data_IF_302222820487
#
_entry.id   IF_302222820487
#
_cell.length_a   1.000
_cell.length_b   1.000
_cell.length_c   1.000
_cell.angle_alpha   90.00
_cell.angle_beta   90.00
_cell.angle_gamma   90.00
#
_symmetry.space_group_name_H-M   'P 1'
#
loop_
_entity.id
_entity.type
_entity.pdbx_description
1 polymer ?
#
# COMPACT_ATOMS: atom_id res chain seq x y z
N UNK A 1 6.96 -52.04 4.55
CA UNK A 1 6.42 -50.62 3.89
C UNK A 1 6.84 -49.91 4.38
N UNK A 2 8.41 -49.24 4.15
CA UNK A 2 8.82 -48.00 4.55
C UNK A 2 8.20 -47.11 3.74
N UNK A 3 7.74 -46.08 4.16
CA UNK A 3 7.41 -44.86 3.78
C UNK A 3 8.69 -44.04 3.44
N UNK A 4 9.44 -43.44 2.31
CA UNK A 4 10.08 -42.67 2.32
C UNK A 4 9.31 -40.77 2.31
N UNK A 5 9.61 -40.24 3.11
CA UNK A 5 9.12 -39.40 2.87
C UNK A 5 10.33 -38.50 2.25
N UNK A 6 8.98 -37.51 1.10
CA UNK A 6 10.14 -36.87 0.00
C UNK A 6 10.90 -35.69 0.35
N UNK A 7 11.91 -35.84 0.12
CA UNK A 7 13.74 -34.72 0.36
C UNK A 7 12.64 -33.74 0.22
N UNK A 8 12.05 -32.65 0.89
CA UNK A 8 12.33 -31.22 0.62
C UNK A 8 13.97 -31.22 -0.36
N UNK A 9 13.14 -30.70 -1.48
CA UNK A 9 14.61 -30.42 -2.28
C UNK A 9 15.16 -29.18 -1.51
N UNK A 10 17.04 -29.53 -0.96
CA UNK A 10 17.42 -28.68 0.12
C UNK A 10 17.51 -27.48 -0.47
N UNK A 11 16.80 -26.30 0.14
CA UNK A 11 17.26 -24.48 0.13
C UNK A 11 18.65 -24.78 0.50
N UNK A 12 19.74 -24.16 0.23
CA UNK A 12 20.98 -24.43 0.68
C UNK A 12 21.12 -23.67 2.02
N UNK A 13 21.20 -23.83 3.20
CA UNK A 13 21.05 -23.54 4.62
C UNK A 13 22.36 -22.85 4.22
N UNK A 14 22.34 -21.71 5.04
CA UNK A 14 24.21 -21.18 5.30
C UNK A 14 24.27 -21.77 6.30
N UNK A 15 24.89 -22.68 6.33
CA UNK A 15 25.87 -23.80 7.22
C UNK A 15 26.45 -24.87 6.62
N UNK A 16 27.74 -24.85 7.05
CA UNK A 16 28.87 -25.89 6.75
C UNK A 16 28.03 -27.32 7.08
N UNK A 17 28.32 -28.07 6.10
CA UNK A 17 27.79 -29.53 6.19
C UNK A 17 28.01 -30.20 7.65
N UNK A 18 29.08 -30.07 8.10
CA UNK A 18 29.30 -30.05 10.09
C UNK A 18 28.30 -29.52 10.70
N UNK A 19 27.90 -28.70 10.18
CA UNK A 19 26.81 -27.53 11.34
C UNK A 19 25.43 -28.05 11.39
N UNK A 20 25.13 -28.31 9.94
CA UNK A 20 23.86 -29.17 9.62
C UNK A 20 24.04 -30.53 9.90
N UNK A 21 25.05 -31.38 9.82
CA UNK A 21 25.15 -32.44 11.10
C UNK A 21 25.09 -32.25 12.57
N UNK A 22 25.73 -31.36 12.87
CA UNK A 22 25.48 -30.90 14.52
C UNK A 22 24.04 -30.56 14.71
N UNK A 23 23.50 -29.72 13.85
CA UNK A 23 22.08 -28.95 14.15
C UNK A 23 21.11 -30.28 14.11
N UNK A 24 21.18 -31.58 13.54
CA UNK A 24 20.32 -32.33 13.21
C UNK A 24 20.31 -33.22 14.41
N UNK A 25 21.62 -33.25 14.65
CA UNK A 25 21.56 -34.36 16.07
C UNK A 25 20.93 -33.76 17.32
N UNK A 26 21.62 -32.39 17.50
CA UNK A 26 20.44 -31.85 18.84
C UNK A 26 19.12 -31.48 18.32
N UNK A 27 18.51 -31.92 17.60
CA UNK A 27 17.07 -31.67 17.27
C UNK A 27 16.58 -32.92 17.09
N UNK A 28 17.49 -34.31 16.65
CA UNK A 28 16.62 -35.50 17.27
C UNK A 28 16.67 -35.49 18.28
N UNK A 29 15.18 -35.77 19.09
CA UNK A 29 14.64 -36.37 19.80
C UNK A 29 14.22 -35.07 20.84
N UNK A 30 14.16 -33.70 19.98
CA UNK A 30 13.65 -32.67 20.94
C UNK A 30 11.97 -32.75 20.97
N UNK A 31 11.45 -32.13 22.08
CA UNK A 31 9.87 -32.31 21.86
C UNK A 31 9.65 -30.80 20.94
N UNK A 32 8.26 -30.50 20.78
CA UNK A 32 7.64 -29.77 19.97
C UNK A 32 8.18 -28.05 20.98
N UNK A 33 7.78 -28.34 21.89
CA UNK A 33 8.03 -26.96 22.84
C UNK A 33 9.46 -26.67 23.29
N UNK A 34 10.55 -27.84 22.86
CA UNK A 34 11.97 -27.99 23.01
C UNK A 34 12.38 -26.33 21.57
N UNK A 35 11.81 -27.59 20.19
CA UNK A 35 11.66 -27.16 18.77
C UNK A 35 11.80 -24.99 19.05
N UNK A 36 10.57 -24.97 19.42
CA UNK A 36 9.67 -23.70 19.16
C UNK A 36 10.39 -22.66 20.47
N UNK A 37 11.41 -23.46 21.57
CA UNK A 37 11.99 -22.32 22.54
C UNK A 37 13.62 -21.88 21.58
N UNK A 38 14.13 -23.04 21.27
CA UNK A 38 15.57 -23.20 20.15
C UNK A 38 15.20 -22.34 19.35
N UNK A 39 13.95 -22.25 18.61
CA UNK A 39 14.07 -21.14 17.26
C UNK A 39 13.88 -19.80 18.02
N UNK A 40 13.00 -19.89 19.09
CA UNK A 40 13.09 -18.05 19.54
C UNK A 40 14.25 -17.57 20.14
N UNK A 41 15.20 -18.98 20.58
CA UNK A 41 16.46 -18.40 20.99
C UNK A 41 17.73 -18.11 20.17
N UNK A 42 17.40 -18.83 18.89
CA UNK A 42 18.23 -18.51 17.66
C UNK A 42 17.95 -16.90 17.00
N UNK A 43 16.38 -17.16 17.17
CA UNK A 43 15.74 -15.65 16.92
C UNK A 43 16.36 -14.27 17.83
N UNK A 44 16.30 -14.31 19.00
CA UNK A 44 16.72 -13.68 20.19
C UNK A 44 18.73 -13.32 19.61
N UNK A 45 19.30 -14.44 19.68
CA UNK A 45 20.60 -14.19 19.39
C UNK A 45 21.03 -13.41 17.89
N UNK A 46 20.25 -14.09 16.88
CA UNK A 46 20.74 -13.55 15.80
C UNK A 46 20.32 -11.79 15.96
N UNK A 47 19.37 -11.32 17.07
CA UNK A 47 18.78 -9.51 17.17
C UNK A 47 19.62 -9.15 18.26
N UNK A 48 20.64 -9.28 18.60
CA UNK A 48 21.78 -9.20 19.53
C UNK A 48 22.86 -8.72 19.01
N UNK A 49 23.44 -9.70 17.29
CA UNK A 49 24.22 -9.14 16.87
C UNK A 49 23.34 -8.00 15.71
N UNK A 50 24.18 -7.02 16.17
CA UNK A 50 24.49 -5.69 14.92
C UNK A 50 24.46 -6.69 13.83
N UNK A 51 24.17 -6.29 12.86
CA UNK A 51 24.72 -6.86 11.61
C UNK A 51 26.26 -6.04 10.80
N UNK A 52 27.07 -6.84 11.01
CA UNK A 52 28.15 -5.65 10.73
C UNK A 52 27.96 -5.14 9.31
N UNK A 53 28.03 -3.73 9.45
CA UNK A 53 27.65 -3.43 8.27
C UNK A 53 28.24 -4.29 6.81
N UNK A 54 27.90 -4.34 6.29
CA UNK A 54 28.00 -5.21 4.49
C UNK A 54 29.22 -4.31 3.96
N UNK A 55 29.98 -5.01 4.01
CA UNK A 55 31.34 -4.53 3.10
C UNK A 55 30.64 -4.00 2.04
N UNK A 56 30.59 -2.21 2.43
CA UNK A 56 29.99 -1.54 1.05
C UNK A 56 30.65 -2.12 -0.38
N UNK A 57 30.17 -2.28 -1.20
CA UNK A 57 30.79 -2.53 -2.61
C UNK A 57 31.43 -1.52 -2.96
N UNK A 58 33.01 -1.51 -3.23
CA UNK A 58 33.71 -0.89 -3.84
C UNK A 58 33.01 -0.37 -5.14
N UNK A 59 32.48 0.67 -5.21
CA UNK A 59 32.15 1.36 -6.99
C UNK A 59 32.02 0.55 -8.04
N UNK A 60 30.35 -0.28 -7.72
CA UNK A 60 30.33 -0.71 -9.02
C UNK A 60 28.39 -0.01 -8.86
N UNK A 61 28.22 0.65 -10.13
CA UNK A 61 27.15 1.11 -10.12
C UNK A 61 26.07 0.21 -10.09
N UNK A 62 25.54 -0.09 -9.22
CA UNK A 62 24.65 -1.22 -9.57
C UNK A 62 23.29 -0.59 -9.53
N UNK A 63 22.96 -0.25 -11.00
CA UNK A 63 21.75 0.00 -11.15
C UNK A 63 20.96 -0.40 -10.53
N UNK A 64 20.20 -0.25 -9.31
CA UNK A 64 19.22 -0.57 -8.71
C UNK A 64 17.60 0.26 -8.83
N UNK A 65 16.54 -0.34 -8.53
CA UNK A 65 15.50 0.57 -8.52
C UNK A 65 15.04 1.04 -6.79
N UNK A 66 15.71 2.59 -6.23
CA UNK A 66 14.85 3.32 -5.18
C UNK A 66 13.51 3.34 -4.97
N UNK A 67 12.66 2.42 -4.26
CA UNK A 67 11.55 2.50 -3.91
C UNK A 67 11.51 3.30 -2.80
N UNK A 68 10.90 4.86 -2.26
CA UNK A 68 11.06 5.47 -1.51
C UNK A 68 9.05 5.25 -0.83
N UNK A 69 9.30 5.74 0.19
CA UNK A 69 7.50 5.64 0.99
C UNK A 69 6.79 6.78 2.02
N UNK A 70 6.03 7.80 1.67
CA UNK A 70 6.12 8.62 2.85
C UNK A 70 4.53 8.30 3.03
N UNK A 71 3.62 7.87 4.52
CA UNK A 71 2.93 7.28 4.86
C UNK A 71 2.62 7.54 6.44
N UNK A 72 1.31 8.37 6.53
CA UNK A 72 1.07 8.33 8.28
C UNK A 72 0.34 6.85 8.45
N UNK A 73 -0.79 6.55 7.56
CA UNK A 73 -1.12 5.36 8.38
C UNK A 73 -0.79 3.83 7.92
N UNK A 74 0.46 3.92 7.22
CA UNK A 74 0.80 3.07 6.85
C UNK A 74 0.33 2.01 5.11
N UNK A 75 -0.48 2.60 4.71
CA UNK A 75 -0.69 2.52 3.33
C UNK A 75 0.00 2.53 2.16
N UNK A 76 0.84 3.56 2.27
CA UNK A 76 1.79 3.92 1.23
C UNK A 76 2.69 3.12 1.09
N UNK A 77 2.82 3.41 2.52
CA UNK A 77 4.59 2.22 2.85
C UNK A 77 4.16 0.35 2.49
N UNK A 78 2.67 0.31 2.48
CA UNK A 78 2.29 -1.09 1.99
C UNK A 78 2.30 -1.15 0.55
N UNK A 79 1.92 -0.21 -0.28
CA UNK A 79 2.03 0.04 -1.03
C UNK A 79 3.24 -0.37 -2.04
N UNK A 80 4.26 0.56 -1.36
CA UNK A 80 5.98 0.70 -1.66
C UNK A 80 6.30 -1.01 -1.24
N UNK A 81 6.30 -1.26 -0.41
CA UNK A 81 6.58 -2.73 -0.11
C UNK A 81 6.17 -3.82 -1.53
N UNK A 82 5.18 -4.03 -1.35
CA UNK A 82 4.42 -4.65 -2.73
C UNK A 82 5.54 -4.41 -3.87
N UNK A 83 5.75 -2.86 -4.45
CA UNK A 83 5.81 -2.86 -5.22
C UNK A 83 8.14 -3.94 -5.32
N UNK A 84 8.18 -3.07 -4.02
CA UNK A 84 9.73 -3.52 -3.94
C UNK A 84 9.78 -5.06 -4.12
N UNK A 85 8.81 -5.96 -3.18
CA UNK A 85 8.71 -7.58 -3.39
C UNK A 85 8.70 -7.84 -5.10
N UNK A 86 7.42 -6.75 -5.80
CA UNK A 86 7.63 -7.68 -7.36
C UNK A 86 8.75 -7.33 -7.96
N UNK A 87 9.38 -6.09 -7.95
CA UNK A 87 10.56 -6.18 -8.43
C UNK A 87 11.94 -7.34 -8.06
N UNK A 88 11.77 -7.09 -7.17
CA UNK A 88 12.87 -8.15 -6.41
C UNK A 88 12.35 -9.66 -6.82
N UNK A 89 11.38 -9.94 -6.94
CA UNK A 89 10.73 -11.17 -7.49
C UNK A 89 11.31 -11.77 -9.00
N UNK A 90 11.38 -9.83 -9.81
CA UNK A 90 11.67 -10.60 -10.95
C UNK A 90 13.28 -10.12 -11.18
N UNK A 91 13.96 -9.76 -10.61
CA UNK A 91 15.52 -9.63 -10.49
C UNK A 91 16.29 -8.45 -10.49
N UNK A 92 15.52 -7.76 -9.97
CA UNK A 92 15.56 -6.18 -9.69
C UNK A 92 16.26 -5.98 -8.45
N UNK A 93 17.59 -5.55 -8.34
CA UNK A 93 17.98 -4.98 -7.49
C UNK A 93 17.53 -3.80 -6.58
N UNK A 94 16.44 -3.92 -5.58
CA UNK A 94 15.73 -3.18 -5.02
C UNK A 94 16.29 -2.29 -3.06
N UNK A 95 16.03 -1.14 -3.26
CA UNK A 95 16.09 -0.37 -2.23
C UNK A 95 14.56 0.09 -1.73
N UNK A 96 14.48 0.16 -0.39
CA UNK A 96 13.14 0.44 0.02
C UNK A 96 13.56 1.20 1.29
N UNK A 97 12.82 2.30 1.20
CA UNK A 97 13.21 3.66 2.33
C UNK A 97 11.90 4.56 2.50
N UNK A 98 12.42 4.73 3.83
CA UNK A 98 11.17 5.99 4.57
C UNK A 98 11.50 6.97 3.84
N UNK A 99 11.00 8.44 3.05
CA UNK A 99 11.38 9.67 2.89
C UNK A 99 11.94 10.36 3.94
N UNK A 100 12.06 10.03 4.79
CA UNK A 100 12.36 10.59 6.41
C UNK A 100 13.86 9.86 6.51
N UNK A 101 14.44 9.24 6.34
CA UNK A 101 15.58 9.06 5.78
C UNK A 101 16.51 9.01 4.55
N UNK A 102 15.50 9.74 3.88
CA UNK A 102 15.87 10.01 2.22
C UNK A 102 16.30 11.43 2.04
N UNK A 103 17.59 11.68 1.83
CA UNK A 103 18.45 12.95 1.60
C UNK A 103 18.58 13.42 0.10
N UNK A 104 17.92 14.70 -0.03
CA UNK A 104 18.49 15.50 -1.55
C UNK A 104 19.75 14.82 -2.33
N UNK A 105 20.55 14.58 -1.23
CA UNK A 105 22.12 14.73 -1.84
C UNK A 105 22.16 12.77 -2.00
N UNK A 106 21.49 11.74 -1.60
CA UNK A 106 21.43 10.70 -2.20
C UNK A 106 20.39 10.92 -3.41
N UNK A 107 19.37 11.78 -3.52
CA UNK A 107 18.16 11.81 -4.45
C UNK A 107 18.73 12.88 -5.69
N UNK A 108 20.40 13.02 -5.73
CA UNK A 108 20.92 14.05 -6.39
C UNK A 108 21.86 13.12 -7.32
N UNK A 109 22.10 11.62 -6.77
CA UNK A 109 22.74 10.65 -7.24
C UNK A 109 21.88 9.06 -7.59
N UNK A 110 20.30 9.65 -7.39
CA UNK A 110 19.33 8.65 -8.11
C UNK A 110 19.40 8.80 -9.73
N UNK A 111 19.16 7.25 -10.04
CA UNK A 111 18.94 7.44 -11.30
C UNK A 111 17.21 6.57 -11.57
N UNK A 112 16.63 5.57 -10.67
CA UNK A 112 15.52 4.90 -10.58
C UNK A 112 14.77 5.10 -9.27
N UNK A 113 13.63 6.03 -9.53
CA UNK A 113 12.68 6.12 -8.52
C UNK A 113 11.55 6.12 -8.14
N UNK A 114 10.82 4.96 -7.62
CA UNK A 114 8.95 5.32 -7.62
C UNK A 114 9.18 5.43 -6.12
N UNK A 115 8.52 6.44 -6.01
CA UNK A 115 7.72 6.80 -4.48
C UNK A 115 6.01 6.87 -4.61
N UNK A 116 5.79 6.28 -3.33
CA UNK A 116 4.35 6.05 -2.80
C UNK A 116 3.95 7.08 -1.98
N UNK A 117 3.25 7.91 -1.70
CA UNK A 117 2.89 8.70 -0.89
C UNK A 117 1.62 9.07 -0.53
N UNK A 118 1.11 9.12 0.70
CA UNK A 118 -0.08 9.47 0.82
C UNK A 118 -0.47 11.44 1.44
N UNK A 119 -2.00 12.05 1.01
CA UNK A 119 -2.10 13.53 1.04
C UNK A 119 -3.16 13.21 2.25
N UNK A 120 -2.29 13.72 3.53
CA UNK A 120 -3.60 14.07 4.43
C UNK A 120 -4.39 15.29 4.62
N UNK A 121 -5.70 15.57 5.20
CA UNK A 121 -6.45 16.30 5.34
C UNK A 121 -6.77 17.29 4.36
N UNK A 122 -6.42 18.69 4.67
CA UNK A 122 -6.19 19.90 4.18
C UNK A 122 -5.21 19.84 2.36
N UNK A 123 -4.53 18.91 2.26
CA UNK A 123 -4.00 18.37 1.33
C UNK A 123 -2.44 18.40 2.08
N UNK A 124 -1.83 18.08 3.24
CA UNK A 124 -0.84 18.08 4.18
C UNK A 124 -0.02 17.14 3.50
N UNK A 125 1.33 16.91 3.67
CA UNK A 125 2.27 15.87 3.33
C UNK A 125 2.37 15.18 4.65
N UNK A 126 2.40 13.82 4.84
CA UNK A 126 2.66 12.75 6.12
C UNK A 126 3.37 13.42 6.50
N UNK A 127 3.75 12.85 7.96
CA UNK A 127 4.86 13.55 8.89
C UNK A 127 6.30 13.07 8.43
N UNK A 128 6.45 12.15 8.08
CA UNK A 128 7.51 10.97 7.71
C UNK A 128 8.14 12.16 6.37
N UNK A 129 7.57 12.80 5.63
CA UNK A 129 7.48 12.91 4.43
C UNK A 129 7.71 14.61 4.21
N UNK A 130 7.57 15.46 5.38
CA UNK A 130 7.33 17.10 5.51
C UNK A 130 8.99 17.60 4.97
N UNK A 131 9.80 17.03 6.08
CA UNK A 131 10.81 17.48 5.85
C UNK A 131 11.55 17.30 4.11
N UNK A 132 11.29 16.36 3.94
CA UNK A 132 11.95 16.00 2.51
C UNK A 132 11.04 16.66 1.29
N UNK A 133 10.12 16.60 1.23
CA UNK A 133 9.09 17.45 0.41
C UNK A 133 9.94 19.28 0.76
N UNK A 134 9.75 19.34 1.86
CA UNK A 134 10.10 20.69 2.10
C UNK A 134 11.41 21.49 1.31
N UNK A 135 12.56 20.32 1.45
CA UNK A 135 13.51 21.01 1.08
C UNK A 135 13.71 20.66 -0.44
N UNK A 136 13.03 19.76 -1.51
CA UNK A 136 13.04 19.32 -2.42
C UNK A 136 12.24 20.59 -3.49
N UNK A 137 11.45 21.55 -2.20
CA UNK A 137 10.65 22.74 -2.67
C UNK A 137 11.32 23.99 -3.04
N UNK A 138 12.35 24.02 -2.14
CA UNK A 138 13.60 24.97 -2.07
C UNK A 138 14.84 24.92 -3.12
N UNK A 139 15.20 26.09 -3.29
CA UNK A 139 16.17 26.43 -4.22
C UNK A 139 16.99 25.37 -4.09
N UNK A 140 17.67 24.51 -3.25
CA UNK A 140 18.74 23.80 -2.59
C UNK A 140 18.39 22.22 -3.58
N UNK A 141 17.70 22.44 -4.00
CA UNK A 141 16.83 20.74 -4.49
C UNK A 141 17.71 20.76 -5.95
N UNK A 142 18.84 19.85 -6.24
CA UNK A 142 19.81 19.22 -7.11
C UNK A 142 18.94 18.76 -8.46
N UNK A 143 19.83 19.18 -9.26
CA UNK A 143 19.01 18.96 -10.56
C UNK A 143 18.79 17.43 -10.80
N UNK A 144 18.04 17.21 -11.51
CA UNK A 144 17.40 15.59 -11.31
C UNK A 144 17.37 15.56 -13.12
N UNK A 145 18.41 15.28 -14.07
CA UNK A 145 18.40 15.30 -15.64
C UNK A 145 18.99 13.79 -15.46
N UNK A 146 19.34 12.99 -14.86
CA UNK A 146 19.59 11.74 -15.11
C UNK A 146 18.05 11.26 -14.41
N UNK A 147 17.39 11.20 -13.62
CA UNK A 147 16.63 10.15 -13.03
C UNK A 147 15.66 10.40 -13.83
N UNK A 148 15.35 8.73 -13.83
CA UNK A 148 13.88 8.11 -14.08
C UNK A 148 13.11 8.03 -13.08
N UNK A 149 11.17 8.49 -12.99
CA UNK A 149 11.16 8.46 -11.82
C UNK A 149 9.43 7.93 -12.17
N UNK A 150 8.81 7.68 -10.57
CA UNK A 150 6.58 7.36 -11.01
C UNK A 150 6.67 7.72 -9.62
N UNK A 151 5.33 7.79 -9.67
CA UNK A 151 4.64 8.10 -7.98
C UNK A 151 3.09 7.47 -8.05
N UNK A 152 3.30 6.78 -7.29
CA UNK A 152 1.92 6.30 -6.78
C UNK A 152 1.46 7.54 -5.54
N UNK A 153 0.44 8.32 -6.07
CA UNK A 153 -0.05 9.15 -4.85
C UNK A 153 -1.43 8.56 -4.49
N UNK A 154 -1.62 8.59 -3.07
CA UNK A 154 -2.21 8.13 -2.42
C UNK A 154 -3.38 9.10 -2.10
N UNK A 155 -4.86 9.24 -1.85
CA UNK A 155 -5.50 10.52 -1.84
C UNK A 155 -7.15 9.83 -1.54
N UNK A 156 -8.31 10.79 -1.17
CA UNK A 156 -9.34 10.44 -0.92
C UNK A 156 -10.22 11.71 -1.59
N UNK A 157 -11.03 11.09 -3.01
CA UNK A 157 -11.85 12.03 -3.91
C UNK A 157 -12.43 12.58 -3.33
N UNK A 158 -13.04 12.84 -1.41
CA UNK A 158 -13.89 13.38 -1.16
C UNK A 158 -13.69 14.83 -0.90
N UNK A 159 -12.36 14.80 -0.78
CA UNK A 159 -11.35 15.65 -0.26
C UNK A 159 -11.04 16.52 -1.25
N UNK A 160 -10.94 18.00 -1.61
CA UNK A 160 -10.88 18.91 -2.18
C UNK A 160 -9.40 19.14 -3.52
N UNK A 161 -8.56 18.32 -1.87
CA UNK A 161 -7.18 18.66 -2.62
C UNK A 161 -6.72 17.28 -2.68
N UNK A 162 -7.11 16.20 -3.59
CA UNK A 162 -7.29 14.78 -3.81
C UNK A 162 -5.84 14.68 -4.36
N UNK A 163 -5.10 14.08 -4.11
CA UNK A 163 -3.98 13.55 -4.73
C UNK A 163 -2.99 14.36 -4.50
N UNK A 164 -2.81 15.72 -3.72
CA UNK A 164 -2.59 17.18 -3.92
C UNK A 164 -0.93 16.97 -3.83
N UNK A 165 -0.41 15.87 -2.54
CA UNK A 165 1.04 16.00 -2.35
C UNK A 165 1.52 14.71 -3.31
N UNK A 166 1.04 14.15 -3.89
CA UNK A 166 1.39 13.04 -4.90
C UNK A 166 1.91 14.07 -6.24
N UNK A 167 0.87 14.61 -6.57
CA UNK A 167 0.99 15.48 -7.66
C UNK A 167 2.19 16.59 -7.75
N UNK A 168 2.04 17.25 -6.68
CA UNK A 168 3.26 18.70 -6.41
C UNK A 168 4.42 17.42 -6.55
N UNK A 169 4.91 16.49 -5.65
CA UNK A 169 5.88 15.71 -6.07
C UNK A 169 5.95 15.14 -7.54
N UNK A 170 5.26 14.93 -8.16
CA UNK A 170 5.46 14.79 -9.52
C UNK A 170 5.84 16.04 -10.51
N UNK A 171 5.08 16.85 -9.95
CA UNK A 171 5.16 18.41 -11.28
C UNK A 171 7.30 19.07 -10.46
N UNK A 172 6.98 18.70 -9.12
CA UNK A 172 8.54 19.13 -9.11
C UNK A 172 9.72 18.41 -9.66
N UNK A 173 9.44 16.93 -9.28
CA UNK A 173 10.60 16.06 -10.30
C UNK A 173 11.48 16.32 -11.86
N UNK A 174 9.55 16.49 -11.96
CA UNK A 174 9.56 16.94 -13.46
C UNK A 174 10.47 18.63 -13.67
N UNK A 175 10.25 19.54 -12.72
CA UNK A 175 11.15 20.85 -13.02
C UNK A 175 12.38 20.74 -12.82
N UNK A 176 12.81 19.54 -12.14
CA UNK A 176 14.22 19.82 -11.96
C UNK A 176 15.12 18.99 -13.01
N UNK A 177 14.28 18.35 -13.88
CA UNK A 177 14.19 17.63 -15.03
C UNK A 177 14.71 16.28 -14.94
N UNK A 178 13.72 15.72 -13.78
CA UNK A 178 13.39 14.62 -13.97
C UNK A 178 12.08 13.58 -15.26
N UNK A 179 12.45 12.44 -15.35
CA UNK A 179 12.11 12.10 -16.21
C UNK A 179 10.95 11.13 -16.17
N UNK A 180 9.67 10.96 -16.74
CA UNK A 180 8.79 9.72 -15.76
C UNK A 180 9.86 8.38 -16.63
N UNK A 181 9.44 7.45 -15.50
CA UNK A 181 9.69 5.93 -15.32
C UNK A 181 8.52 5.27 -16.50
N UNK A 182 7.75 5.91 -15.59
CA UNK A 182 5.94 5.24 -15.55
C UNK A 182 5.15 6.03 -15.80
N UNK A 183 3.24 6.37 -15.73
CA UNK A 183 2.45 7.41 -15.54
C UNK A 183 2.87 7.08 -14.26
N UNK A 184 2.10 8.25 -13.53
CA UNK A 184 2.11 8.83 -11.82
C UNK A 184 0.07 8.18 -12.01
N UNK A 185 0.21 7.45 -11.11
CA UNK A 185 -1.32 7.24 -10.54
C UNK A 185 -1.75 7.55 -9.51
N UNK A 186 -3.13 8.05 -9.40
CA UNK A 186 -3.77 8.78 -8.50
C UNK A 186 -5.05 7.31 -7.76
N UNK A 187 -4.52 7.41 -6.52
CA UNK A 187 -5.49 5.95 -5.45
C UNK A 187 -6.14 6.66 -4.87
N UNK A 188 -7.38 6.34 -5.00
CA UNK A 188 -8.61 6.70 -3.84
C UNK A 188 -8.98 5.86 -2.67
N UNK A 189 -9.72 5.61 -2.22
CA UNK A 189 -9.90 5.00 -0.94
C UNK A 189 -10.11 3.01 -1.29
N UNK A 190 -10.04 2.82 -2.69
CA UNK A 190 -9.45 1.26 -3.16
C UNK A 190 -8.40 1.72 -3.51
N UNK A 191 -7.34 1.44 -3.59
CA UNK A 191 -5.82 1.75 -3.36
C UNK A 191 -5.26 1.17 -4.35
N UNK A 192 -5.59 -0.59 -4.52
CA UNK A 192 -5.20 -1.61 -4.80
C UNK A 192 -6.07 -1.30 -6.89
N UNK A 193 -6.90 -1.01 -7.07
CA UNK A 193 -7.49 -0.44 -8.20
C UNK A 193 -6.44 0.68 -9.08
N UNK A 194 -5.66 1.15 -8.53
CA UNK A 194 -4.82 2.20 -8.92
C UNK A 194 -3.28 1.50 -8.68
N UNK A 195 -2.91 1.19 -7.74
CA UNK A 195 -1.52 0.46 -7.47
C UNK A 195 -1.37 -0.74 -8.09
N UNK A 196 -2.37 -1.59 -8.46
CA UNK A 196 -1.84 -2.85 -9.33
C UNK A 196 -1.42 -2.49 -10.70
N UNK A 197 -1.69 -1.76 -11.50
CA UNK A 197 -1.45 -1.21 -12.83
C UNK A 197 -0.42 -0.77 -12.80
N UNK A 198 -0.18 0.05 -11.83
CA UNK A 198 0.77 1.76 -11.75
C UNK A 198 2.32 0.26 -11.39
N UNK A 199 2.04 -0.24 -10.17
CA UNK A 199 3.50 -1.96 -9.61
C UNK A 199 3.70 -2.21 -11.26
N UNK A 200 2.72 -2.98 -11.83
CA UNK A 200 3.03 -3.64 -13.16
C UNK A 200 3.93 -2.96 -14.32
N UNK A 201 3.14 -1.69 -14.73
CA UNK A 201 3.90 -0.71 -15.43
C UNK A 201 5.42 -0.35 -14.68
N UNK A 202 5.78 -0.31 -13.53
CA UNK A 202 6.66 0.42 -12.71
C UNK A 202 7.52 -0.68 -13.14
N UNK A 203 7.39 -1.84 -12.57
CA UNK A 203 8.11 -3.17 -13.10
C UNK A 203 8.93 -3.29 -14.39
N UNK A 204 7.86 -3.32 -15.52
CA UNK A 204 8.52 -3.66 -16.90
C UNK A 204 9.10 -2.39 -16.82
N UNK A 205 9.08 -1.23 -17.15
CA UNK A 205 9.97 0.09 -17.34
C UNK A 205 10.97 -0.09 -16.71
N UNK A 206 11.20 -0.41 -15.51
CA UNK A 206 12.66 -0.40 -14.89
C UNK A 206 13.46 -2.25 -15.21
N UNK A 207 12.66 -2.94 -15.81
CA UNK A 207 13.26 -3.96 -16.00
C UNK A 207 14.36 -3.31 -17.58
N UNK A 208 13.34 -2.91 -18.05
CA UNK A 208 13.64 -2.44 -19.49
C UNK A 208 15.04 -1.73 -19.53
N UNK A 209 15.19 -0.65 -18.33
CA UNK A 209 15.99 0.26 -18.18
C UNK A 209 17.32 0.35 -17.32
N UNK A 210 16.76 -0.87 -16.65
CA UNK A 210 17.98 -1.29 -15.68
C UNK A 210 18.60 -2.90 -15.94
N UNK A 211 17.94 -3.92 -17.04
CA UNK A 211 18.14 -5.06 -16.71
C UNK A 211 18.04 -5.79 -15.56
N UNK A 212 18.14 -7.00 -15.57
CA UNK A 212 18.10 -8.69 -14.66
C UNK A 212 19.47 -8.51 -13.94
N UNK A 213 19.62 -8.36 -12.45
CA UNK A 213 21.04 -8.50 -11.47
C UNK A 213 21.13 -9.73 -12.24
N UNK A 214 22.41 -10.28 -12.13
CA UNK A 214 22.94 -11.24 -12.06
C UNK A 214 23.46 -11.87 -10.69
N UNK A 215 22.17 -11.60 -9.67
CA UNK A 215 22.89 -12.13 -8.39
C UNK A 215 21.59 -12.97 -8.08
N UNK A 216 22.13 -13.90 -8.03
CA UNK A 216 20.48 -15.01 -7.46
C UNK A 216 20.50 -14.64 -5.94
N UNK A 217 19.02 -14.09 -5.60
CA UNK A 217 18.49 -13.75 -4.41
C UNK A 217 17.97 -14.78 -3.97
N UNK A 218 18.52 -15.71 -3.11
CA UNK A 218 17.86 -16.75 -2.48
C UNK A 218 17.05 -16.00 -1.83
N UNK A 219 15.82 -16.36 -1.33
CA UNK A 219 14.87 -15.60 -0.46
C UNK A 219 14.96 -16.45 0.39
N UNK A 220 15.74 -16.15 1.73
CA UNK A 220 15.23 -17.40 2.61
C UNK A 220 14.25 -17.28 3.62
N UNK A 221 13.08 -16.48 3.49
CA UNK A 221 12.00 -16.31 3.76
C UNK A 221 11.23 -16.48 2.57
N UNK A 222 10.08 -17.47 2.58
CA UNK A 222 9.10 -17.12 1.24
C UNK A 222 7.87 -15.56 2.07
N UNK A 223 8.11 -14.73 1.08
CA UNK A 223 7.41 -13.45 1.87
C UNK A 223 6.08 -14.04 2.35
N UNK A 224 6.12 -13.45 4.12
CA UNK A 224 4.74 -13.42 4.55
C UNK A 224 3.98 -13.40 3.32
N UNK A 225 3.34 -13.72 3.18
CA UNK A 225 1.52 -13.13 2.01
C UNK A 225 1.09 -12.22 2.32
N UNK A 226 1.56 -11.15 1.90
CA UNK A 226 0.92 -10.23 1.68
C UNK A 226 -0.30 -10.53 2.11
N UNK A 227 -1.40 -10.14 3.71
CA UNK A 227 -2.07 -10.27 4.18
C UNK A 227 -3.19 -9.41 3.01
N UNK A 228 -3.41 -10.07 1.92
CA UNK A 228 -4.83 -9.53 0.53
C UNK A 228 -5.76 -9.59 1.83
N UNK A 229 -6.06 -8.58 2.47
CA UNK A 229 -7.50 -8.50 2.61
C UNK A 229 -8.30 -7.65 1.45
N UNK A 230 -7.92 -7.72 0.30
CA UNK A 230 -8.57 -6.83 -0.75
C UNK A 230 -8.89 -8.41 -1.78
N UNK A 231 -9.83 -8.90 -1.70
CA UNK A 231 -11.19 -9.40 -2.79
C UNK A 231 -12.35 -9.77 -2.51
N UNK A 232 -12.26 -9.97 -1.19
CA UNK A 232 -13.82 -10.78 -0.68
C UNK A 232 -14.15 -9.72 0.69
N UNK A 233 -15.35 -9.18 0.89
CA UNK A 233 -15.96 -8.54 1.55
C UNK A 233 -17.03 -10.20 1.95
N UNK A 234 -16.77 -10.39 3.61
CA UNK A 234 -17.37 -11.19 4.03
C UNK A 234 -18.36 -11.01 5.11
N UNK A 235 -19.43 -11.61 4.52
CA UNK A 235 -21.24 -10.81 5.26
C UNK A 235 -20.92 -11.45 6.74
N UNK A 236 -21.01 -10.27 7.54
CA UNK A 236 -21.18 -10.82 8.95
C UNK A 236 -22.86 -10.75 9.10
N UNK A 237 -23.29 -10.93 10.57
CA UNK A 237 -24.63 -11.00 10.76
C UNK A 237 -24.11 -10.15 12.25
N UNK A 238 -24.87 -9.46 12.68
CA UNK A 238 -25.01 -8.23 13.82
C UNK A 238 -25.36 -9.25 14.93
N UNK A 239 -24.47 -9.79 15.79
CA UNK A 239 -25.30 -10.61 17.18
C UNK A 239 -25.67 -10.01 17.95
N UNK A 240 -25.03 -8.16 18.81
CA UNK A 240 -25.12 -7.57 19.00
C UNK A 240 -24.97 -6.25 18.99
N UNK A 241 -25.80 -5.08 19.80
CA UNK A 241 -25.84 -3.69 19.25
C UNK A 241 -26.11 -2.88 20.58
N UNK A 242 -25.35 -2.80 21.19
CA UNK A 242 -25.54 -2.16 22.68
C UNK A 242 -25.04 -0.93 22.90
N UNK A 243 -25.47 0.57 22.89
CA UNK A 243 -24.92 1.72 23.45
C UNK A 243 -24.49 1.90 25.11
N UNK A 244 -23.48 2.23 24.08
CA UNK A 244 -22.07 2.25 25.78
C UNK A 244 -22.71 3.62 26.67
N UNK A 245 -23.19 4.82 25.95
CA UNK A 245 -23.44 5.97 26.63
C UNK A 245 -24.81 5.84 27.19
N UNK A 246 -24.68 7.11 28.24
CA UNK A 246 -26.09 7.14 28.74
C UNK A 246 -27.52 7.49 27.74
N UNK A 247 -28.12 7.43 28.18
CA UNK A 247 -29.10 7.96 27.39
C UNK A 247 -29.48 9.42 26.82
N UNK A 248 -29.11 10.04 27.93
CA UNK A 248 -29.20 11.49 27.63
C UNK A 248 -27.77 12.06 27.40
N UNK A 249 -27.06 11.30 26.78
CA UNK A 249 -25.50 11.98 25.93
C UNK A 249 -25.86 11.80 24.69
N UNK A 250 -25.26 13.20 24.05
CA UNK A 250 -25.60 13.86 22.91
C UNK A 250 -24.39 12.89 21.73
N UNK A 251 -23.47 11.92 21.86
CA UNK A 251 -23.16 11.03 21.50
C UNK A 251 -23.76 9.64 21.82
N UNK A 252 -23.93 9.04 20.24
CA UNK A 252 -24.07 7.31 20.44
C UNK A 252 -22.72 6.51 20.35
N UNK A 253 -22.36 6.10 21.27
CA UNK A 253 -21.29 5.10 21.10
C UNK A 253 -21.66 3.75 21.20
N UNK A 254 -21.26 2.50 20.76
CA UNK A 254 -22.16 1.67 20.51
C UNK A 254 -21.02 0.08 20.56
N UNK A 255 -21.50 -0.51 21.74
CA UNK A 255 -20.44 -2.11 21.31
C UNK A 255 -21.16 -2.88 20.36
N UNK A 256 -20.61 -3.09 19.29
CA UNK A 256 -21.09 -4.09 18.16
C UNK A 256 -20.61 -5.25 18.36
N UNK A 257 -21.40 -6.69 18.58
CA UNK A 257 -20.59 -7.85 17.98
C UNK A 257 -21.26 -8.48 16.73
N UNK A 258 -19.77 -8.96 16.06
CA UNK A 258 -20.43 -9.66 14.45
C UNK A 258 -19.97 -11.40 14.33
N UNK A 259 -20.86 -11.85 14.03
CA UNK A 259 -21.09 -13.28 13.89
C UNK A 259 -20.47 -13.14 12.44
N UNK A 260 -19.54 -14.10 12.10
CA UNK A 260 -19.17 -14.61 10.86
C UNK A 260 -19.84 -15.62 10.13
N UNK A 261 -20.17 -15.59 8.91
CA UNK A 261 -20.61 -17.18 8.33
C UNK A 261 -20.20 -17.64 7.28
N UNK A 262 -19.38 -18.51 7.59
CA UNK A 262 -18.11 -19.10 6.36
C UNK A 262 -16.68 -19.16 7.04
N UNK A 263 -15.21 -19.27 6.22
CA UNK A 263 -14.49 -19.63 6.79
C UNK A 263 -14.29 -18.58 7.62
N UNK A 264 -13.32 -18.92 8.84
CA UNK A 264 -13.30 -17.69 9.93
C UNK A 264 -12.19 -16.71 9.37
N UNK A 265 -12.65 -15.57 9.39
CA UNK A 265 -12.04 -14.48 9.79
C UNK A 265 -10.85 -14.77 10.45
N UNK A 266 -9.95 -15.09 10.69
CA UNK A 266 -8.52 -14.48 11.45
C UNK A 266 -8.25 -13.23 11.34
N UNK A 267 -8.44 -13.01 12.75
CA UNK A 267 -7.54 -11.53 13.35
C UNK A 267 -7.12 -11.60 14.70
N UNK A 268 -6.46 -10.89 15.35
CA UNK A 268 -5.66 -10.75 15.98
C UNK A 268 -6.14 -9.16 16.94
N UNK A 269 -5.74 -9.25 18.25
CA UNK A 269 -5.98 -8.09 19.15
C UNK A 269 -5.12 -7.16 18.55
N UNK A 270 -5.96 -5.80 18.50
CA UNK A 270 -5.18 -4.22 17.39
C UNK A 270 -5.64 -4.50 15.69
N UNK A 271 -5.79 -5.46 15.36
CA UNK A 271 -6.31 -5.31 14.09
C UNK A 271 -7.49 -4.49 13.32
N UNK A 272 -7.40 -3.72 12.49
CA UNK A 272 -8.41 -2.81 12.02
C UNK A 272 -9.40 -3.59 11.24
N UNK A 273 -11.19 -3.46 11.19
CA UNK A 273 -12.07 -4.13 10.85
C UNK A 273 -12.57 -2.76 9.54
N UNK A 274 -12.83 -3.09 8.31
CA UNK A 274 -13.17 -2.39 7.41
C UNK A 274 -14.43 -2.82 7.36
N UNK A 275 -16.00 -1.77 7.64
CA UNK A 275 -16.84 -1.95 7.50
C UNK A 275 -17.82 -1.33 5.72
N UNK A 276 -18.11 -2.08 5.02
CA UNK A 276 -18.88 -1.33 3.57
C UNK A 276 -20.37 -1.13 4.25
N UNK A 277 -20.48 0.16 4.24
CA UNK A 277 -21.60 0.74 4.15
C UNK A 277 -22.63 1.27 3.15
N UNK A 278 -23.78 1.02 2.61
CA UNK A 278 -24.70 1.47 1.85
C UNK A 278 -25.11 3.20 1.89
N UNK A 279 -25.40 3.92 1.50
CA UNK A 279 -26.05 4.64 1.29
C UNK A 279 -28.30 4.76 1.49
N UNK A 280 -28.56 5.34 2.78
CA UNK A 280 -29.77 5.42 3.09
C UNK A 280 -30.62 5.24 1.55
N UNK A 281 -31.57 4.66 0.93
CA UNK A 281 -32.66 4.43 0.37
C UNK A 281 -33.07 5.72 -0.11
N UNK A 282 -33.33 6.58 1.43
CA UNK A 282 -34.58 7.79 1.38
C UNK A 282 -33.10 8.79 0.51
N UNK A 283 -32.06 9.21 0.71
CA UNK A 283 -31.17 9.56 0.61
C UNK A 283 -31.10 10.04 -1.06
N UNK A 284 -30.92 8.36 -1.56
CA UNK A 284 -31.27 8.02 -3.03
C UNK A 284 -31.84 8.61 -3.39
N UNK A 285 -33.00 8.60 -2.62
CA UNK A 285 -34.69 8.69 -3.46
C UNK A 285 -34.61 10.63 -3.47
N UNK A 286 -34.05 11.41 -2.47
CA UNK A 286 -34.55 12.55 -2.60
C UNK A 286 -33.23 12.88 -3.40
N UNK A 287 -31.89 12.30 -3.58
CA UNK A 287 -30.65 12.88 -4.64
C UNK A 287 -31.63 12.78 -6.05
N UNK A 288 -32.00 11.65 -6.38
CA UNK A 288 -32.51 11.77 -7.93
C UNK A 288 -34.03 12.49 -8.20
N UNK A 289 -34.75 12.76 -7.32
CA UNK A 289 -35.49 13.30 -7.22
C UNK A 289 -35.25 15.19 -7.47
N UNK A 290 -34.17 15.33 -6.92
CA UNK A 290 -33.49 16.73 -6.73
C UNK A 290 -32.49 16.96 -8.01
N UNK A 291 -31.96 15.95 -8.76
CA UNK A 291 -31.04 15.96 -10.41
C UNK A 291 -31.79 15.95 -11.15
N UNK A 292 -33.01 15.18 -10.95
CA UNK A 292 -33.76 14.88 -12.40
C UNK A 292 -33.51 13.57 -13.02
N UNK A 293 -32.22 13.20 -12.57
CA UNK A 293 -31.44 11.88 -13.06
C UNK A 293 -32.76 10.59 -12.62
N UNK A 294 -32.95 9.60 -13.72
CA UNK A 294 -33.48 8.45 -14.26
C UNK A 294 -32.22 6.83 -13.30
N UNK A 295 -32.99 6.72 -11.87
CA UNK A 295 -32.36 6.28 -11.05
C UNK A 295 -31.91 4.66 -11.95
N UNK A 296 -33.17 4.46 -13.06
CA UNK A 296 -32.90 2.74 -13.46
C UNK A 296 -32.03 3.17 -14.94
N UNK A 297 -31.48 4.41 -15.65
CA UNK A 297 -30.65 4.41 -16.35
C UNK A 297 -29.14 3.30 -16.52
N UNK A 298 -28.50 2.67 -16.95
CA UNK A 298 -27.55 1.79 -17.01
C UNK A 298 -26.14 2.82 -16.73
N UNK A 299 -25.45 2.80 -15.93
CA UNK A 299 -24.21 3.16 -16.00
C UNK A 299 -23.06 2.18 -16.04
N UNK A 300 -22.16 2.53 -17.23
CA UNK A 300 -20.96 1.45 -17.15
C UNK A 300 -19.68 2.15 -16.79
N UNK A 301 -19.00 1.38 -16.21
CA UNK A 301 -17.41 2.60 -15.50
C UNK A 301 -16.71 1.08 -15.48
N UNK A 302 -15.79 1.13 -16.35
CA UNK A 302 -14.60 0.01 -16.34
C UNK A 302 -15.31 -1.61 -16.87
N UNK A 303 -15.21 -2.15 -16.06
CA UNK A 303 -16.01 -3.66 -16.32
C UNK A 303 -17.22 -3.92 -15.78
N UNK A 304 -18.02 -2.72 -14.63
CA UNK A 304 -19.00 -2.65 -14.24
C UNK A 304 -20.12 -2.16 -14.73
N UNK A 305 -21.40 -2.89 -15.00
CA UNK A 305 -22.58 -2.56 -15.30
C UNK A 305 -23.76 -2.47 -13.90
N UNK A 306 -23.87 -1.51 -13.73
CA UNK A 306 -25.44 -1.10 -12.63
C UNK A 306 -26.61 -0.35 -12.80
N UNK A 307 -27.06 -0.24 -12.78
CA UNK A 307 -28.25 1.07 -12.62
C UNK A 307 -27.62 2.25 -11.81
N UNK A 308 -27.89 3.70 -12.15
CA UNK A 308 -27.52 4.81 -11.30
C UNK A 308 -27.73 4.49 -9.74
N UNK A 309 -29.53 4.25 -9.56
CA UNK A 309 -29.42 3.75 -8.47
C UNK A 309 -28.31 2.76 -7.82
N UNK A 310 -28.21 1.71 -8.21
CA UNK A 310 -27.00 0.87 -7.64
C UNK A 310 -25.19 1.66 -7.05
N UNK A 311 -25.09 2.14 -7.70
CA UNK A 311 -23.89 3.15 -8.00
C UNK A 311 -24.28 4.05 -6.57
N UNK A 312 -25.29 4.78 -6.64
CA UNK A 312 -25.68 5.92 -5.43
C UNK A 312 -25.65 5.00 -4.36
N UNK A 313 -26.23 3.70 -4.37
CA UNK A 313 -26.37 2.61 -3.26
C UNK A 313 -24.96 2.09 -2.31
N UNK A 314 -23.97 1.59 -2.97
CA UNK A 314 -22.80 0.94 -2.50
C UNK A 314 -21.24 1.47 -3.37
N UNK A 315 -21.61 3.02 -4.43
CA UNK A 315 -20.31 2.80 -4.89
C UNK A 315 -20.11 4.04 -4.80
N UNK A 316 -20.82 5.27 -4.43
CA UNK A 316 -20.47 6.69 -4.24
C UNK A 316 -21.17 6.72 -2.59
N UNK A 317 -19.93 8.27 -2.37
CA UNK A 317 -20.54 8.95 -1.21
C UNK A 317 -21.14 10.10 -1.96
N UNK A 318 -22.37 10.04 -1.10
CA UNK A 318 -23.90 11.11 -1.11
C UNK A 318 -23.79 12.16 -0.05
N UNK A 319 -22.97 11.45 1.15
CA UNK A 319 -23.35 12.27 2.33
C UNK A 319 -22.23 13.27 2.60
N UNK A 320 -21.31 13.86 2.03
CA UNK A 320 -20.17 14.46 1.69
C UNK A 320 -20.61 15.28 0.18
N UNK A 321 -20.38 17.01 0.91
CA UNK A 321 -20.68 17.60 -0.67
C UNK A 321 -18.75 17.46 -0.75
N UNK A 322 -18.61 17.09 -2.07
CA UNK A 322 -17.52 17.20 -2.91
C UNK A 322 -16.99 18.46 -4.04
N UNK A 323 -16.13 19.12 -4.54
CA UNK A 323 -15.62 19.64 -5.26
C UNK A 323 -16.39 19.50 -6.66
N UNK A 324 -16.19 18.29 -7.14
CA UNK A 324 -16.72 17.40 -8.58
C UNK A 324 -17.75 17.44 -8.89
N UNK A 325 -18.58 17.36 -7.91
CA UNK A 325 -20.31 17.48 -7.60
C UNK A 325 -20.32 18.30 -7.73
N UNK A 326 -19.99 20.12 -6.98
CA UNK A 326 -20.20 20.94 -7.07
C UNK A 326 -20.34 21.60 -8.17
N UNK A 327 -19.21 21.17 -8.68
CA UNK A 327 -18.55 21.72 -9.98
C UNK A 327 -19.46 21.37 -11.38
N UNK A 328 -19.96 20.15 -11.26
CA UNK A 328 -21.18 19.77 -12.20
C UNK A 328 -22.41 19.63 -12.26
N UNK A 329 -23.19 20.14 -10.63
CA UNK A 329 -24.38 21.13 -10.41
C UNK A 329 -23.91 22.12 -11.24
N UNK A 330 -22.92 22.61 -10.77
CA UNK A 330 -23.03 24.41 -11.03
C UNK A 330 -22.99 24.56 -13.05
N UNK A 331 -22.12 23.44 -13.66
CA UNK A 331 -21.96 23.67 -15.24
C UNK A 331 -23.54 23.19 -15.49
N UNK A 332 -24.34 22.41 -14.74
CA UNK A 332 -25.67 21.80 -15.70
C UNK A 332 -27.39 22.83 -14.76
N UNK A 333 -26.56 24.23 -14.08
CA UNK A 333 -27.88 24.53 -14.21
C UNK A 333 -27.03 26.55 -13.36
N UNK A 334 -26.56 26.81 -14.80
CA UNK A 334 -25.57 28.10 -14.66
C UNK A 334 -26.25 29.42 -13.97
N UNK A 335 -27.48 29.19 -13.87
CA UNK A 335 -28.19 30.32 -14.27
C UNK A 335 -28.81 30.18 -12.42
N UNK A 336 -28.68 29.21 -11.54
CA UNK A 336 -29.08 29.03 -10.20
C UNK A 336 -27.90 28.71 -9.42
N UNK A 337 -26.95 29.91 -8.97
CA UNK A 337 -25.69 29.43 -7.93
C UNK A 337 -26.61 29.39 -6.88
N UNK A 338 -26.46 28.50 -5.79
CA UNK A 338 -27.43 28.53 -4.25
C UNK A 338 -27.10 29.71 -3.86
#
# INVERSE_FOLDING_TARGET
MTQHHPALAATPAPLSPEQLQTLDQLLAGSSEAALWWIAGYAAGQAAQRTPAAAPKPANSVVKRLTVAYGSQTGNAKAAAGALAQQAEAQGLAVRLINLADYSLAELGRERFLAIAISTQGDGDPPDDARIFLKQLASARAPKLTELRYTVLALGDSSYAKFCEIGRLLDQRLAELGGQALSPRADADLDIEQAAAPWRASTVDAALDAIGKSAATITQLRPAAAPMIHAASSVQAVVLANQRLTARDSELDVRHVELGFVGPALRYEPGDSLQVRVNNPTVLIDEFLARSGLDGEVKVERGDRRHSLREWLRSERELTRLSLPLLNAIFAAHPEHPL
#
